data_IF_632420120569
#
_entry.id   IF_632420120569
#
_cell.length_a   1.000
_cell.length_b   1.000
_cell.length_c   1.000
_cell.angle_alpha   90.00
_cell.angle_beta   90.00
_cell.angle_gamma   90.00
#
_symmetry.space_group_name_H-M   'P 1'
#
loop_
_entity.id
_entity.type
_entity.pdbx_description
1 polymer ?
#
# COMPACT_ATOMS: atom_id res chain seq x y z
N UNK A 1 -15.20 -5.66 -5.07
CA UNK A 1 -15.15 -3.42 -5.23
C UNK A 1 -14.07 -3.30 -5.99
N UNK A 2 -14.19 -2.28 -6.42
CA UNK A 2 -12.98 -1.52 -6.79
C UNK A 2 -12.83 -0.64 -6.00
N UNK A 3 -11.04 -0.49 -5.67
CA UNK A 3 -10.36 0.86 -4.91
C UNK A 3 -10.13 1.48 -5.78
N UNK A 4 -10.42 2.99 -6.12
CA UNK A 4 -10.27 3.93 -7.24
C UNK A 4 -11.33 3.63 -8.36
N UNK A 5 -11.90 4.63 -8.73
CA UNK A 5 -12.79 5.13 -9.89
C UNK A 5 -12.54 5.54 -11.11
N UNK A 6 -11.55 7.08 -10.57
CA UNK A 6 -11.23 7.62 -11.65
C UNK A 6 -9.78 7.66 -12.33
N UNK A 7 -9.05 6.56 -11.91
CA UNK A 7 -7.79 6.46 -12.30
C UNK A 7 -6.55 7.95 -12.02
N UNK A 8 -6.50 8.45 -11.07
CA UNK A 8 -6.19 9.58 -11.33
C UNK A 8 -5.30 9.61 -9.83
N UNK A 9 -5.62 8.79 -9.01
CA UNK A 9 -4.65 8.85 -7.68
C UNK A 9 -3.23 8.39 -8.01
N UNK A 10 -3.10 7.30 -8.75
CA UNK A 10 -1.61 7.50 -9.61
C UNK A 10 -0.79 8.67 -9.62
N UNK A 11 -1.33 9.70 -10.44
CA UNK A 11 -0.40 10.61 -10.92
C UNK A 11 -0.09 11.56 -9.41
N UNK A 12 -0.78 11.55 -7.97
CA UNK A 12 -0.08 11.94 -6.86
C UNK A 12 1.12 11.34 -6.63
N UNK A 13 1.67 10.50 -7.05
CA UNK A 13 3.17 9.89 -6.78
C UNK A 13 4.20 10.56 -7.48
N UNK A 14 4.13 11.55 -8.25
CA UNK A 14 5.02 12.21 -8.85
C UNK A 14 5.14 13.58 -8.10
N UNK A 15 4.51 14.09 -7.11
CA UNK A 15 4.53 15.10 -6.05
C UNK A 15 5.69 14.89 -5.22
N UNK A 16 6.09 13.66 -4.88
CA UNK A 16 7.60 12.95 -3.89
C UNK A 16 8.12 12.20 -4.94
N UNK A 17 7.95 12.01 -6.32
CA UNK A 17 8.77 10.91 -7.18
C UNK A 17 9.54 11.68 -8.07
N UNK A 18 11.04 11.84 -8.64
CA UNK A 18 11.79 12.53 -9.54
C UNK A 18 11.23 11.15 -10.74
N UNK A 19 11.04 9.82 -10.55
CA UNK A 19 10.61 9.16 -11.69
C UNK A 19 9.81 7.80 -11.33
N UNK A 20 9.12 6.97 -12.03
CA UNK A 20 8.24 6.30 -11.28
C UNK A 20 8.34 4.71 -12.56
N UNK A 21 8.58 3.82 -12.23
CA UNK A 21 8.76 2.43 -13.03
C UNK A 21 7.41 1.45 -13.03
N UNK A 22 6.84 0.98 -13.35
CA UNK A 22 5.70 -0.05 -13.43
C UNK A 22 5.84 -1.19 -13.74
N UNK A 23 5.94 -2.14 -12.87
CA UNK A 23 6.41 -3.56 -13.88
C UNK A 23 5.16 -4.49 -13.65
N UNK A 24 4.21 -4.96 -14.84
CA UNK A 24 2.97 -5.52 -14.82
C UNK A 24 3.28 -6.60 -15.29
N UNK A 25 2.21 -7.94 -14.87
CA UNK A 25 2.21 -9.04 -15.53
C UNK A 25 0.50 -9.62 -15.61
N UNK A 26 0.17 -9.51 -16.97
CA UNK A 26 -1.18 -9.84 -17.17
C UNK A 26 -1.78 -11.17 -16.04
N UNK A 27 -2.77 -11.20 -15.54
CA UNK A 27 -3.31 -13.12 -15.19
C UNK A 27 -4.05 -13.18 -16.09
N UNK A 28 -3.84 -14.49 -16.16
CA UNK A 28 -4.29 -15.87 -17.74
C UNK A 28 -3.82 -14.64 -19.11
N UNK A 29 -2.84 -14.03 -18.84
CA UNK A 29 -2.02 -13.76 -20.50
C UNK A 29 -1.01 -14.47 -20.90
N UNK A 30 -0.37 -13.88 -22.10
CA UNK A 30 0.72 -14.64 -22.78
C UNK A 30 2.35 -14.70 -22.01
N UNK A 31 1.65 -14.58 -20.33
CA UNK A 31 3.36 -14.13 -20.16
C UNK A 31 4.03 -13.10 -19.84
N UNK A 32 3.72 -11.98 -20.53
CA UNK A 32 4.42 -11.24 -20.87
C UNK A 32 4.65 -9.75 -19.68
N UNK A 33 5.51 -9.48 -19.20
CA UNK A 33 5.83 -8.55 -18.03
C UNK A 33 6.32 -7.37 -18.89
N UNK A 34 5.70 -6.07 -18.35
CA UNK A 34 5.31 -5.24 -18.91
C UNK A 34 5.69 -3.97 -18.19
N UNK A 35 6.98 -3.27 -18.38
CA UNK A 35 7.92 -1.99 -17.84
C UNK A 35 7.19 -0.85 -18.98
N UNK A 36 6.90 0.35 -17.73
CA UNK A 36 5.89 1.71 -17.99
C UNK A 36 7.13 2.37 -17.73
N UNK A 37 7.69 3.54 -18.12
CA UNK A 37 8.54 3.79 -16.89
C UNK A 37 8.01 5.80 -17.47
N UNK A 38 8.30 6.78 -16.56
CA UNK A 38 8.45 7.88 -16.65
C UNK A 38 8.70 8.98 -15.64
N UNK A 39 8.86 10.49 -15.78
CA UNK A 39 9.68 11.14 -14.67
C UNK A 39 8.25 12.25 -14.44
N UNK A 40 7.16 12.07 -14.99
CA UNK A 40 5.98 12.88 -14.87
C UNK A 40 5.99 14.01 -15.79
N UNK A 41 6.77 14.33 -16.69
CA UNK A 41 7.13 15.23 -17.55
C UNK A 41 6.08 15.10 -18.86
N UNK A 42 6.37 15.11 -20.06
CA UNK A 42 5.85 14.85 -21.21
C UNK A 42 6.33 13.72 -21.88
N UNK A 43 6.30 12.43 -21.51
CA UNK A 43 6.97 11.43 -22.05
C UNK A 43 6.52 10.34 -21.42
N UNK A 44 6.48 8.76 -21.50
CA UNK A 44 6.68 7.99 -20.86
C UNK A 44 7.29 6.82 -22.21
N UNK A 45 8.10 5.59 -21.18
CA UNK A 45 8.84 4.46 -22.49
C UNK A 45 7.71 3.27 -21.77
N UNK A 46 8.13 2.77 -22.88
CA UNK A 46 7.08 1.08 -22.35
C UNK A 46 7.84 0.33 -22.96
N UNK A 47 8.26 -0.93 -22.30
CA UNK A 47 8.97 -1.99 -22.74
C UNK A 47 8.46 -3.51 -22.28
N UNK A 48 9.24 -4.25 -22.84
CA UNK A 48 8.61 -5.77 -22.50
C UNK A 48 9.92 -6.16 -21.89
N UNK A 49 10.03 -6.76 -20.28
CA UNK A 49 11.30 -7.24 -20.06
C UNK A 49 11.37 -9.10 -20.03
N UNK A 50 12.11 -9.53 -19.88
CA UNK A 50 12.35 -10.38 -19.86
C UNK A 50 12.06 -11.47 -18.90
N UNK A 51 11.38 -12.86 -18.82
CA UNK A 51 10.86 -13.08 -17.45
C UNK A 51 12.48 -13.24 -16.43
N UNK A 52 13.29 -13.97 -17.23
CA UNK A 52 14.80 -14.31 -16.45
C UNK A 52 15.22 -13.44 -16.13
N UNK A 53 15.06 -11.91 -16.24
CA UNK A 53 15.72 -10.92 -15.97
C UNK A 53 15.61 -10.95 -14.49
N UNK A 54 16.74 -10.42 -13.94
CA UNK A 54 17.27 -9.65 -12.40
C UNK A 54 15.98 -8.57 -12.42
N UNK A 55 15.02 -7.75 -12.75
CA UNK A 55 14.16 -6.97 -12.26
C UNK A 55 12.76 -7.68 -12.21
N UNK A 56 12.72 -8.90 -13.34
CA UNK A 56 11.34 -10.26 -12.75
C UNK A 56 11.35 -11.27 -11.46
N UNK A 57 13.27 -11.30 -10.97
CA UNK A 57 13.25 -12.41 -9.97
C UNK A 57 13.16 -11.33 -8.73
N UNK A 58 13.44 -9.82 -8.80
CA UNK A 58 13.69 -8.77 -7.80
C UNK A 58 11.68 -8.97 -7.30
N UNK A 59 10.61 -8.87 -8.26
CA UNK A 59 9.56 -8.86 -8.27
C UNK A 59 8.80 -10.11 -8.39
N UNK A 60 9.02 -11.75 -8.51
CA UNK A 60 9.03 -12.72 -8.35
C UNK A 60 8.08 -13.07 -9.78
N UNK A 61 8.31 -12.29 -10.82
CA UNK A 61 7.71 -12.58 -12.30
C UNK A 61 8.40 -13.57 -12.85
N UNK A 62 9.37 -13.94 -12.29
CA UNK A 62 10.18 -15.09 -12.89
C UNK A 62 9.28 -16.62 -13.02
N UNK A 63 8.19 -16.81 -11.99
CA UNK A 63 7.63 -17.37 -11.52
C UNK A 63 6.15 -17.78 -12.22
N UNK A 64 5.87 -18.71 -12.88
CA UNK A 64 5.09 -19.19 -14.10
C UNK A 64 3.42 -18.48 -13.87
N UNK A 65 2.36 -18.50 -12.77
CA UNK A 65 1.63 -18.56 -11.77
C UNK A 65 1.39 -17.14 -11.82
N UNK A 66 2.39 -16.00 -11.00
CA UNK A 66 2.38 -14.82 -10.61
C UNK A 66 1.73 -13.93 -11.63
N UNK A 67 0.97 -13.15 -10.95
CA UNK A 67 0.07 -11.77 -12.05
C UNK A 67 0.11 -10.57 -10.52
N UNK A 68 0.31 -9.90 -11.24
CA UNK A 68 0.15 -8.27 -10.97
C UNK A 68 0.88 -7.21 -11.16
N UNK A 69 1.55 -6.06 -10.07
CA UNK A 69 1.82 -5.12 -10.69
C UNK A 69 2.92 -4.77 -9.55
N UNK A 70 4.20 -4.22 -9.99
CA UNK A 70 5.18 -3.56 -8.76
C UNK A 70 5.16 -2.42 -9.30
N UNK A 71 5.32 -1.21 -8.51
CA UNK A 71 5.55 -0.21 -8.46
C UNK A 71 7.16 0.54 -7.83
N UNK A 72 8.16 0.64 -8.44
CA UNK A 72 8.63 1.61 -7.47
C UNK A 72 8.72 3.22 -7.94
N UNK A 73 9.00 3.11 -6.78
CA UNK A 73 9.44 5.06 -6.50
C UNK A 73 10.34 5.66 -6.46
N UNK A 74 10.85 6.11 -7.34
CA UNK A 74 12.16 6.77 -7.30
C UNK A 74 12.16 8.33 -6.59
N UNK A 75 12.45 8.27 -5.29
CA UNK A 75 11.75 9.67 -4.33
C UNK A 75 12.55 10.85 -4.85
N UNK A 76 12.56 11.95 -5.27
CA UNK A 76 12.77 13.10 -5.04
C UNK A 76 13.55 13.13 -3.86
N UNK A 77 14.76 14.98 -3.96
CA UNK A 77 15.05 14.96 -2.65
C UNK A 77 14.41 15.49 -1.35
N UNK A 78 13.29 16.08 -2.02
CA UNK A 78 12.51 16.72 -0.79
C UNK A 78 11.35 15.96 0.08
N UNK A 79 11.62 14.77 -0.59
CA UNK A 79 10.85 13.40 -0.19
C UNK A 79 11.18 12.23 0.77
N UNK A 80 12.66 12.45 0.63
CA UNK A 80 13.28 11.31 1.02
C UNK A 80 12.75 10.60 2.56
N UNK A 81 12.09 11.76 3.32
CA UNK A 81 11.28 11.01 4.71
C UNK A 81 10.00 9.74 4.09
N UNK A 82 9.84 9.74 3.14
CA UNK A 82 9.14 8.49 2.97
C UNK A 82 9.73 6.92 2.42
N UNK A 83 10.99 7.41 2.25
CA UNK A 83 11.62 5.72 2.88
C UNK A 83 11.75 5.31 3.90
N UNK A 84 11.50 6.26 5.16
CA UNK A 84 11.66 5.55 6.21
C UNK A 84 10.20 4.44 6.86
N UNK A 85 10.36 3.74 7.07
CA UNK A 85 9.66 2.42 7.63
C UNK A 85 8.11 3.11 8.35
N UNK A 86 8.99 3.74 9.50
CA UNK A 86 7.72 4.83 10.27
C UNK A 86 7.30 5.49 9.55
N UNK A 87 6.99 6.40 8.64
CA UNK A 87 6.62 6.92 8.13
C UNK A 87 5.88 6.68 7.57
N UNK A 88 5.85 5.45 6.59
CA UNK A 88 5.23 4.69 6.14
C UNK A 88 3.73 4.41 6.80
N UNK A 89 4.33 3.66 7.67
CA UNK A 89 3.25 2.53 8.53
C UNK A 89 2.46 3.86 9.06
N UNK A 90 2.68 5.02 9.51
CA UNK A 90 2.17 6.24 10.46
C UNK A 90 1.01 6.82 9.38
N UNK A 91 1.45 6.59 7.71
CA UNK A 91 0.61 7.10 6.45
C UNK A 91 -0.51 5.80 6.27
N UNK A 92 0.30 4.71 6.33
CA UNK A 92 -1.01 3.58 6.09
C UNK A 92 -2.32 3.32 6.95
N UNK A 93 -1.60 3.92 8.22
CA UNK A 93 -2.21 3.90 9.67
C UNK A 93 -3.58 5.07 9.30
N UNK A 94 -3.03 6.02 9.50
CA UNK A 94 -3.58 7.36 8.93
C UNK A 94 -4.91 7.47 8.31
N UNK A 95 -4.29 6.34 7.25
CA UNK A 95 -5.35 7.10 5.27
C UNK A 95 -6.22 5.67 4.78
N UNK A 96 -5.28 4.64 5.09
CA UNK A 96 -5.51 3.26 4.33
C UNK A 96 -5.78 2.12 6.17
N UNK A 97 -6.00 2.43 7.11
CA UNK A 97 -6.42 1.34 8.24
C UNK A 97 -7.34 0.75 7.46
N UNK A 98 -8.67 0.90 7.04
CA UNK A 98 -9.94 0.64 7.03
C UNK A 98 -10.16 -0.01 5.65
N UNK A 99 -8.89 -0.03 4.66
CA UNK A 99 -8.81 -0.59 3.59
C UNK A 99 -9.28 -1.79 3.75
N UNK A 100 -9.91 -2.70 3.03
CA UNK A 100 -10.32 -4.30 3.46
C UNK A 100 -9.58 -5.01 2.49
N UNK A 101 -8.25 -4.83 2.24
CA UNK A 101 -7.25 -5.89 1.77
C UNK A 101 -6.11 -5.43 3.07
N UNK A 102 -5.45 -6.23 3.10
CA UNK A 102 -4.03 -6.05 3.90
C UNK A 102 -3.15 -5.61 3.33
N UNK A 103 -2.33 -5.00 3.94
CA UNK A 103 -1.31 -3.73 3.27
C UNK A 103 0.15 -4.69 4.33
N UNK A 104 1.14 -5.21 3.41
CA UNK A 104 2.10 -5.90 4.21
C UNK A 104 3.25 -4.74 3.60
N UNK A 105 3.85 -4.93 5.18
CA UNK A 105 5.37 -3.84 5.10
C UNK A 105 6.52 -4.86 5.40
N UNK A 106 7.19 -4.74 3.80
CA UNK A 106 8.71 -5.25 3.88
C UNK A 106 9.32 -4.57 4.36
N UNK A 107 10.38 -4.74 5.17
CA UNK A 107 11.85 -4.26 5.47
C UNK A 107 13.12 -4.68 6.16
N UNK A 108 13.87 -4.30 6.15
CA UNK A 108 15.21 -4.98 6.90
C UNK A 108 15.28 -4.13 8.42
N UNK A 109 15.02 -5.17 9.24
CA UNK A 109 15.78 -4.51 10.45
C UNK A 109 16.76 -5.04 10.96
N UNK A 110 17.74 -4.13 11.23
CA UNK A 110 19.10 -3.80 11.73
C UNK A 110 19.17 -5.19 13.30
N UNK A 111 19.79 -6.00 13.35
CA UNK A 111 20.82 -6.65 14.61
C UNK A 111 21.64 -5.69 15.28
N UNK A 112 21.76 -5.74 16.56
CA UNK A 112 22.90 -5.50 17.47
C UNK A 112 23.14 -6.51 18.97
N UNK A 113 24.32 -6.08 18.75
CA UNK A 113 24.97 -7.12 20.05
C UNK A 113 24.42 -6.49 21.33
N UNK A 114 25.04 -7.21 22.54
CA UNK A 114 24.76 -6.84 23.64
C UNK A 114 25.78 -5.37 23.90
N UNK A 115 26.75 -5.17 23.02
CA UNK A 115 27.31 -3.62 22.95
C UNK A 115 27.07 -2.40 22.11
N UNK A 116 25.85 -2.97 21.23
CA UNK A 116 25.10 -1.86 20.43
C UNK A 116 25.90 -2.03 19.44
N UNK A 117 26.69 -3.05 19.06
CA UNK A 117 27.34 -2.73 17.53
C UNK A 117 26.75 -3.38 16.86
N UNK A 118 26.07 -3.07 15.66
CA UNK A 118 25.24 -4.03 14.26
C UNK A 118 25.97 -5.09 14.03
N UNK A 119 25.22 -5.68 13.93
CA UNK A 119 25.53 -7.58 13.43
C UNK A 119 24.96 -8.35 12.51
N UNK A 120 24.27 -7.46 11.74
CA UNK A 120 23.40 -7.53 10.70
C UNK A 120 22.09 -6.99 10.48
N UNK A 121 21.76 -7.43 9.51
CA UNK A 121 19.95 -7.47 9.32
C UNK A 121 19.32 -8.41 8.98
N UNK A 122 18.05 -8.49 9.52
CA UNK A 122 17.13 -9.47 9.12
C UNK A 122 15.77 -8.98 8.51
N UNK A 123 15.42 -9.86 7.31
CA UNK A 123 14.11 -9.12 6.52
C UNK A 123 12.79 -9.78 7.63
N UNK A 124 12.35 -8.81 7.27
CA UNK A 124 10.67 -8.75 8.36
C UNK A 124 9.61 -8.30 7.39
N UNK A 125 8.19 -8.87 8.02
CA UNK A 125 7.08 -8.95 6.79
C UNK A 125 6.12 -8.29 7.89
N UNK A 126 5.39 -7.29 7.89
CA UNK A 126 4.67 -6.93 8.98
C UNK A 126 3.17 -6.54 8.19
N UNK A 127 2.15 -7.09 8.68
CA UNK A 127 0.97 -6.25 8.38
C UNK A 127 0.23 -5.49 9.15
N UNK A 128 0.38 -4.03 8.37
CA UNK A 128 0.44 -2.71 8.65
C UNK A 128 -1.10 -1.94 9.00
N UNK A 129 -1.64 -2.54 8.54
CA UNK A 129 -3.50 -1.67 8.37
C UNK A 129 -4.30 -3.09 9.14
N UNK A 130 -5.85 -2.55 9.67
CA UNK A 130 -6.57 -3.46 9.86
C UNK A 130 -7.56 -4.16 9.22
N UNK A 131 -7.25 -3.92 8.01
CA UNK A 131 -7.78 -4.34 6.88
C UNK A 131 -9.25 -4.25 7.29
N UNK A 132 -10.15 -3.95 7.82
CA UNK A 132 -11.07 -3.52 8.44
C UNK A 132 -12.04 -2.36 8.05
N UNK A 133 -13.20 -2.63 6.86
CA UNK A 133 -14.07 -1.70 6.91
C UNK A 133 -15.36 -1.78 7.51
N UNK A 134 -15.01 -1.05 9.04
CA UNK A 134 -16.33 -1.36 9.95
C UNK A 134 -17.63 -0.61 9.28
N UNK A 135 -17.68 0.15 7.94
CA UNK A 135 -19.24 0.66 7.69
C UNK A 135 -19.41 -0.76 6.68
N UNK A 136 -19.10 -1.97 6.15
CA UNK A 136 -19.23 -2.87 5.75
C UNK A 136 -19.79 -4.38 6.78
N UNK A 137 -19.77 -4.07 7.86
CA UNK A 137 -20.17 -5.12 8.85
C UNK A 137 -21.37 -4.40 9.39
N UNK A 138 -21.71 -5.74 9.55
CA UNK A 138 -23.20 -5.70 10.08
C UNK A 138 -23.51 -5.08 11.45
N UNK A 139 -24.45 -4.21 11.92
CA UNK A 139 -24.63 -3.55 13.03
C UNK A 139 -24.54 -5.09 14.25
N UNK A 140 -25.07 -6.12 14.10
CA UNK A 140 -24.71 -7.12 15.08
C UNK A 140 -23.45 -7.69 15.30
N UNK A 141 -22.24 -7.36 14.63
CA UNK A 141 -21.04 -7.72 14.39
C UNK A 141 -20.40 -7.13 15.03
N UNK A 142 -20.86 -5.99 15.29
CA UNK A 142 -19.99 -4.62 16.36
C UNK A 142 -20.47 -4.30 17.52
N UNK A 143 -19.61 -3.80 18.53
CA UNK A 143 -19.66 -3.54 19.78
C UNK A 143 -19.49 -1.64 19.71
N UNK A 144 -19.74 -1.11 21.14
CA UNK A 144 -19.76 0.10 21.18
C UNK A 144 -18.08 0.52 21.27
N UNK A 145 -17.76 0.01 21.78
CA UNK A 145 -15.70 0.41 21.46
C UNK A 145 -15.40 0.24 20.00
N UNK A 146 -16.08 -0.85 19.28
CA UNK A 146 -15.07 -0.42 17.23
C UNK A 146 -15.75 0.56 17.19
N UNK A 147 -16.71 1.33 17.82
CA UNK A 147 -17.08 2.35 16.68
C UNK A 147 -16.38 3.70 17.82
N UNK A 148 -16.18 3.72 18.68
CA UNK A 148 -15.00 4.36 19.86
C UNK A 148 -13.81 4.69 19.26
N UNK A 149 -13.37 3.29 18.57
CA UNK A 149 -12.01 3.15 18.66
C UNK A 149 -11.60 3.75 17.00
N UNK A 150 -13.18 3.37 16.36
CA UNK A 150 -13.06 4.02 14.50
C UNK A 150 -13.53 5.67 14.75
N UNK A 151 -13.82 6.05 15.88
CA UNK A 151 -13.81 7.02 15.38
C UNK A 151 -12.75 8.33 16.15
N UNK A 152 -11.62 7.58 16.93
CA UNK A 152 -10.74 7.96 17.26
C UNK A 152 -9.62 8.08 16.22
N UNK A 153 -9.49 6.96 15.84
CA UNK A 153 -8.31 6.36 14.74
C UNK A 153 -8.91 7.74 13.81
N UNK A 154 -9.94 7.93 13.05
CA UNK A 154 -10.47 8.88 11.89
C UNK A 154 -10.09 10.16 12.58
N UNK A 155 -11.08 10.73 13.38
CA UNK A 155 -10.92 12.05 13.71
C UNK A 155 -9.71 12.65 14.21
N UNK A 156 -8.51 11.45 14.93
CA UNK A 156 -7.20 11.72 15.49
C UNK A 156 -7.68 12.50 16.89
N UNK A 157 -8.75 12.39 17.73
CA UNK A 157 -8.84 12.69 18.76
C UNK A 157 -9.19 11.46 19.74
N UNK A 158 -8.48 11.77 20.87
CA UNK A 158 -8.22 10.60 21.85
C UNK A 158 -9.87 10.71 22.72
N UNK A 159 -10.85 11.26 22.67
CA UNK A 159 -11.98 11.52 23.19
C UNK A 159 -13.05 10.06 22.63
N UNK A 160 -13.86 10.41 23.13
CA UNK A 160 -15.13 9.36 22.65
C UNK A 160 -16.12 10.10 21.97
N UNK A 161 -17.21 9.58 20.95
CA UNK A 161 -18.22 10.33 20.09
C UNK A 161 -18.79 10.56 20.92
N UNK A 162 -19.60 11.63 20.73
CA UNK A 162 -21.18 11.73 21.74
C UNK A 162 -22.14 11.15 21.19
N UNK A 163 -22.44 10.79 20.42
CA UNK A 163 -22.77 10.39 19.26
C UNK A 163 -22.56 9.54 18.09
N UNK A 164 -23.56 8.01 17.94
CA UNK A 164 -22.28 7.80 16.40
C UNK A 164 -24.09 6.86 15.63
N UNK A 165 -24.25 6.72 14.98
CA UNK A 165 -25.25 6.50 13.62
C UNK A 165 -24.97 5.20 12.47
N UNK A 166 -25.54 3.89 12.58
CA UNK A 166 -24.93 3.30 12.20
C UNK A 166 -26.26 2.53 11.35
N UNK A 167 -26.47 3.21 9.57
CA UNK A 167 -27.41 2.45 8.91
C UNK A 167 -26.77 2.21 7.86
N UNK A 168 -27.85 1.00 7.28
CA UNK A 168 -27.58 0.34 5.92
C UNK A 168 -28.31 0.97 5.04
N UNK A 169 -28.12 1.29 4.16
CA UNK A 169 -28.75 1.94 2.66
C UNK A 169 -28.80 0.58 1.61
N UNK A 170 -30.32 0.23 1.84
CA UNK A 170 -30.46 -0.66 0.36
C UNK A 170 -30.91 0.44 -0.86
N UNK A 171 -30.02 0.05 -1.60
CA UNK A 171 -30.47 0.90 -3.28
C UNK A 171 -29.35 0.56 -4.18
N UNK A 172 -29.52 1.15 -5.11
CA UNK A 172 -28.94 0.90 -7.05
C UNK A 172 -27.11 1.81 -6.41
N UNK A 173 -27.36 2.70 -4.85
CA UNK A 173 -25.82 3.14 -4.92
C UNK A 173 -25.46 2.71 -3.77
N UNK A 174 -24.99 1.78 -3.60
CA UNK A 174 -23.41 1.76 -2.71
C UNK A 174 -22.84 1.74 -2.50
#
# INVERSE_FOLDING_TARGET
ALIGQFGVGFYSAFMAAKKIDVYTRKAAGDGKIMHWSSDGTNSYEIDEVAVDSLVAKKYGFDKNDLSGSAIEIHLNDDSKEYASRWKIEELIKRYSDHIAFPIYLHYEQKKYDEKGKETGSESKIDQVNSASALWKRSKSELKEEDYNEFYKTIGHDGQEPLHYVHTHAEGTQE
#
